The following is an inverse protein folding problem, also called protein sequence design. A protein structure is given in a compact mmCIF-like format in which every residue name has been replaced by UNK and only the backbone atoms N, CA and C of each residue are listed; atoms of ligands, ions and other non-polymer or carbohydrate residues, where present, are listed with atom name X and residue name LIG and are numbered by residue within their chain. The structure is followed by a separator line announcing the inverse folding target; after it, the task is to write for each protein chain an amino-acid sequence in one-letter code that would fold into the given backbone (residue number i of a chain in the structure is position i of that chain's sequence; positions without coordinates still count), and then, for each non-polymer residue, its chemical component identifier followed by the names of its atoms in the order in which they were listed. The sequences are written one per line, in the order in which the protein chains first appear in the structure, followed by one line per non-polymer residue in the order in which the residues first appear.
data_IF_253098503903
#
_entry.id   IF_253098503903
#
_cell.length_a   1.000
_cell.length_b   1.000
_cell.length_c   1.000
_cell.angle_alpha   90.00
_cell.angle_beta   90.00
_cell.angle_gamma   90.00
#
_symmetry.space_group_name_H-M   'P 1'
#
loop_
_entity.id
_entity.type
_entity.pdbx_description
1 polymer ?
#
# COMPACT_ATOMS: atom_id res chain seq x y z
N UNK A 1 81.56 -14.97 11.69
CA UNK A 1 80.28 -14.99 12.77
C UNK A 1 79.73 -14.04 12.54
N UNK A 2 78.16 -14.88 12.22
CA UNK A 2 77.27 -13.58 11.99
C UNK A 2 75.79 -13.29 12.82
N UNK A 3 75.61 -12.20 12.71
CA UNK A 3 75.02 -11.34 13.50
C UNK A 3 73.69 -12.01 14.02
N UNK A 4 73.14 -12.16 15.55
CA UNK A 4 71.85 -12.28 15.91
C UNK A 4 70.68 -11.43 15.65
N UNK A 5 69.83 -11.61 14.79
CA UNK A 5 68.82 -10.56 14.03
C UNK A 5 67.24 -11.08 15.51
N UNK A 6 67.63 -9.88 16.00
CA UNK A 6 66.04 -10.05 17.06
C UNK A 6 64.96 -9.76 16.69
N UNK A 7 64.48 -10.64 16.71
CA UNK A 7 62.99 -10.74 16.14
C UNK A 7 62.16 -9.88 16.90
N UNK A 8 61.53 -8.45 16.59
CA UNK A 8 60.49 -8.00 17.40
C UNK A 8 59.49 -8.43 17.50
N UNK A 9 58.81 -9.07 18.05
CA UNK A 9 57.55 -10.05 18.49
C UNK A 9 56.03 -9.04 18.66
N UNK A 10 55.34 -8.85 17.64
CA UNK A 10 54.21 -8.37 17.67
C UNK A 10 53.38 -8.58 18.87
N UNK A 11 52.72 -7.59 19.47
CA UNK A 11 51.89 -7.73 20.32
C UNK A 11 51.09 -8.11 19.43
N UNK A 12 50.00 -9.76 19.85
CA UNK A 12 48.69 -10.74 19.39
C UNK A 12 47.56 -9.88 19.75
N UNK A 13 46.30 -10.01 19.02
CA UNK A 13 45.31 -9.31 18.76
C UNK A 13 44.33 -9.40 20.05
N UNK A 14 44.19 -8.35 20.91
CA UNK A 14 43.55 -8.54 21.98
C UNK A 14 42.13 -9.24 21.91
N UNK A 15 41.61 -10.32 22.57
CA UNK A 15 40.52 -10.91 22.27
C UNK A 15 39.39 -10.27 22.94
N UNK A 16 38.61 -9.32 22.37
CA UNK A 16 37.69 -8.65 23.24
C UNK A 16 36.86 -9.80 23.50
N UNK A 17 36.69 -9.93 25.14
CA UNK A 17 35.44 -10.28 25.84
C UNK A 17 33.78 -9.78 25.46
N UNK A 18 32.83 -10.73 25.03
CA UNK A 18 31.71 -10.00 24.50
C UNK A 18 31.19 -9.66 25.51
N UNK A 19 30.38 -8.90 25.90
CA UNK A 19 29.64 -8.16 26.35
C UNK A 19 28.12 -9.13 27.07
N UNK A 20 27.99 -8.90 28.50
CA UNK A 20 27.19 -9.78 28.94
C UNK A 20 25.59 -9.85 28.47
N UNK A 21 25.07 -8.29 27.62
CA UNK A 21 23.81 -8.46 27.10
C UNK A 21 24.42 -8.71 25.59
N UNK A 22 24.82 -9.43 25.05
CA UNK A 22 25.47 -9.53 23.69
C UNK A 22 25.69 -11.42 24.15
N UNK A 23 26.15 -11.83 25.01
CA UNK A 23 26.01 -13.19 25.38
C UNK A 23 24.85 -13.73 25.47
N UNK A 24 24.02 -12.80 26.54
CA UNK A 24 22.20 -13.51 26.55
C UNK A 24 22.38 -13.26 25.40
N UNK A 25 21.88 -12.01 24.79
CA UNK A 25 20.76 -11.94 23.61
C UNK A 25 21.47 -13.50 22.71
N UNK A 26 22.78 -14.04 22.40
CA UNK A 26 22.91 -15.11 21.69
C UNK A 26 22.57 -15.82 22.40
N UNK A 27 22.37 -16.38 23.64
CA UNK A 27 22.04 -17.52 24.05
C UNK A 27 20.18 -17.58 23.66
N UNK A 28 19.67 -15.95 24.32
CA UNK A 28 18.12 -16.19 24.20
C UNK A 28 17.69 -16.35 22.20
N UNK A 29 18.49 -15.58 21.03
CA UNK A 29 18.53 -16.39 20.21
C UNK A 29 18.12 -18.06 19.65
N UNK A 30 19.61 -18.39 20.85
CA UNK A 30 19.26 -19.93 20.21
C UNK A 30 18.26 -20.87 20.76
N UNK A 31 17.99 -20.08 22.16
CA UNK A 31 17.05 -21.14 22.98
C UNK A 31 15.77 -21.05 22.84
N UNK A 32 15.08 -19.14 22.70
CA UNK A 32 13.62 -18.86 22.35
C UNK A 32 13.95 -17.34 21.85
N UNK A 33 13.85 -17.70 20.75
CA UNK A 33 13.99 -16.43 19.58
C UNK A 33 12.82 -15.22 20.20
N UNK A 34 11.43 -15.93 20.35
CA UNK A 34 10.45 -14.72 20.62
C UNK A 34 10.63 -14.42 22.34
N UNK A 35 11.54 -14.74 22.68
CA UNK A 35 11.64 -13.59 23.86
C UNK A 35 12.06 -12.30 23.82
N UNK A 36 13.10 -11.75 22.72
CA UNK A 36 13.36 -10.92 21.81
C UNK A 36 12.34 -9.57 21.78
N UNK A 37 11.17 -10.20 21.51
CA UNK A 37 9.90 -9.30 21.18
C UNK A 37 9.03 -9.01 22.83
N UNK A 38 8.93 -9.68 23.26
CA UNK A 38 8.23 -9.41 24.93
C UNK A 38 9.65 -8.88 25.51
N UNK A 39 10.41 -8.85 25.38
CA UNK A 39 11.64 -7.80 25.83
C UNK A 39 11.75 -6.04 25.20
N UNK A 40 11.50 -6.42 23.93
CA UNK A 40 11.04 -4.97 23.18
C UNK A 40 9.99 -4.17 23.46
N UNK A 41 8.70 -4.73 24.01
CA UNK A 41 7.88 -3.79 24.96
C UNK A 41 7.66 -3.34 25.66
N UNK A 42 8.90 -3.93 26.82
CA UNK A 42 9.10 -3.56 28.09
C UNK A 42 10.25 -3.07 28.40
N UNK A 43 11.20 -2.86 27.63
CA UNK A 43 12.47 -1.67 27.83
C UNK A 43 13.00 -1.53 26.70
N UNK A 44 13.66 -0.31 26.56
CA UNK A 44 14.62 0.25 25.45
C UNK A 44 16.24 -0.81 25.32
N UNK A 45 16.10 -1.85 24.54
CA UNK A 45 17.20 -2.46 24.20
C UNK A 45 18.74 -1.58 23.65
N UNK A 46 19.81 -2.22 23.77
CA UNK A 46 20.88 -1.56 22.92
C UNK A 46 20.64 -1.70 21.16
N UNK A 47 20.93 -1.08 20.57
CA UNK A 47 20.53 -0.95 19.27
C UNK A 47 21.58 -2.14 18.45
N UNK A 48 22.58 -2.22 19.18
CA UNK A 48 23.29 -3.08 18.20
C UNK A 48 22.29 -4.61 18.83
N UNK A 49 21.79 -5.08 19.69
CA UNK A 49 20.87 -6.39 19.86
C UNK A 49 20.13 -6.25 19.38
N UNK A 50 19.20 -5.23 18.93
CA UNK A 50 17.85 -4.83 17.81
C UNK A 50 18.06 -4.82 16.47
N UNK A 51 19.41 -4.35 16.22
CA UNK A 51 19.39 -4.80 14.52
C UNK A 51 19.99 -5.54 14.16
N UNK A 52 20.75 -6.79 15.25
CA UNK A 52 20.92 -8.09 15.02
C UNK A 52 20.22 -9.08 15.37
N UNK A 53 19.20 -8.96 16.34
CA UNK A 53 18.59 -10.36 16.73
C UNK A 53 16.99 -9.96 16.21
N UNK A 54 16.39 -8.67 16.46
CA UNK A 54 14.81 -8.39 16.21
C UNK A 54 14.94 -8.08 15.09
N UNK A 55 15.63 -6.92 14.66
CA UNK A 55 15.10 -6.32 13.21
C UNK A 55 15.32 -7.30 12.16
N UNK A 56 15.64 -8.02 11.78
CA UNK A 56 15.86 -9.13 10.99
C UNK A 56 14.60 -10.04 10.79
N UNK A 57 14.02 -10.27 11.89
CA UNK A 57 12.79 -10.92 12.33
C UNK A 57 11.50 -10.35 11.81
N UNK A 58 11.62 -8.78 12.49
CA UNK A 58 10.54 -8.24 12.19
C UNK A 58 10.40 -7.81 10.48
N UNK A 59 11.48 -7.29 9.85
CA UNK A 59 11.68 -7.20 8.49
C UNK A 59 11.17 -8.45 7.66
N UNK A 60 11.41 -9.56 8.19
CA UNK A 60 10.93 -10.63 7.67
C UNK A 60 9.35 -11.17 6.96
N UNK A 61 8.71 -10.91 8.65
CA UNK A 61 7.07 -11.06 8.82
C UNK A 61 6.71 -9.20 8.14
N UNK A 62 7.51 -8.44 8.05
CA UNK A 62 7.04 -7.06 7.74
C UNK A 62 7.41 -7.74 5.70
N UNK A 63 7.97 -7.74 5.13
CA UNK A 63 8.13 -8.49 3.95
C UNK A 63 6.98 -9.31 3.61
N UNK A 64 7.31 -10.58 4.35
CA UNK A 64 6.06 -11.62 3.82
C UNK A 64 4.15 -11.38 4.22
N UNK A 65 3.77 -9.93 5.30
CA UNK A 65 2.86 -9.73 4.87
C UNK A 65 2.55 -8.34 3.96
N UNK A 66 3.69 -7.04 3.59
CA UNK A 66 3.76 -6.80 2.55
C UNK A 66 3.14 -7.65 0.71
N UNK A 67 3.83 -8.99 0.89
CA UNK A 67 3.80 -9.68 -0.49
C UNK A 67 2.18 -9.62 -0.72
N UNK A 68 1.82 -10.72 0.76
CA UNK A 68 0.22 -10.41 1.14
C UNK A 68 -0.31 -9.28 0.35
N UNK A 69 -0.35 -8.55 1.12
CA UNK A 69 -0.99 -6.99 0.93
C UNK A 69 -0.87 -6.75 -0.79
N UNK A 70 0.36 -6.70 -1.09
CA UNK A 70 0.52 -6.75 -3.15
C UNK A 70 -0.32 -7.40 -3.52
N UNK A 71 -0.76 -8.62 -3.24
CA UNK A 71 -1.09 -9.71 -3.60
C UNK A 71 -3.00 -9.54 -4.09
N UNK A 72 -3.29 -8.84 -2.68
CA UNK A 72 -4.32 -8.48 -2.34
C UNK A 72 -4.72 -7.07 -3.15
N UNK A 73 -4.10 -6.12 -3.66
CA UNK A 73 -3.85 -4.66 -4.39
C UNK A 73 -3.94 -5.34 -5.69
N UNK A 74 -3.26 -6.35 -6.05
CA UNK A 74 -3.47 -6.68 -7.51
C UNK A 74 -4.47 -7.12 -7.88
N UNK A 75 -5.08 -8.11 -7.01
CA UNK A 75 -6.50 -8.91 -7.23
C UNK A 75 -7.66 -8.16 -7.28
N UNK A 76 -7.58 -7.15 -6.27
CA UNK A 76 -8.53 -5.86 -5.79
C UNK A 76 -8.40 -5.38 -7.72
N UNK A 77 -7.40 -5.01 -8.01
CA UNK A 77 -7.65 -4.02 -9.47
C UNK A 77 -7.88 -5.12 -10.56
N UNK A 78 -7.92 -6.35 -10.39
CA UNK A 78 -8.51 -7.25 -11.70
C UNK A 78 -10.07 -7.05 -11.53
N UNK A 79 -10.33 -7.41 -10.14
CA UNK A 79 -11.95 -7.20 -9.91
C UNK A 79 -12.45 -6.44 -10.46
N UNK A 80 -11.88 -4.59 -9.75
CA UNK A 80 -12.18 -3.43 -10.27
C UNK A 80 -12.11 -3.12 -11.73
N UNK A 81 -11.25 -3.84 -12.80
CA UNK A 81 -11.38 -3.77 -14.25
C UNK A 81 -11.66 -4.49 -14.74
N UNK A 82 -12.35 -5.95 -14.41
CA UNK A 82 -13.76 -6.48 -14.44
C UNK A 82 -14.88 -5.96 -14.65
N UNK A 83 -15.27 -5.77 -13.17
CA UNK A 83 -16.63 -5.04 -12.84
C UNK A 83 -16.69 -3.94 -13.62
N UNK A 84 -15.44 -2.79 -13.90
CA UNK A 84 -15.36 -1.71 -15.24
C UNK A 84 -16.05 -2.49 -16.30
N UNK A 85 -15.25 -3.59 -16.71
CA UNK A 85 -15.35 -4.20 -18.19
C UNK A 85 -17.32 -4.35 -18.71
N UNK A 86 -17.43 -5.13 -17.61
CA UNK A 86 -18.81 -5.61 -17.33
C UNK A 86 -20.12 -4.77 -17.44
N UNK A 87 -19.64 -3.37 -17.04
CA UNK A 87 -20.48 -1.96 -16.82
C UNK A 87 -20.24 -1.71 -18.78
N UNK A 88 -18.89 -1.38 -18.84
CA UNK A 88 -19.21 -0.92 -19.96
C UNK A 88 -19.60 -1.61 -21.25
N UNK A 89 -19.46 -2.94 -20.82
CA UNK A 89 -20.74 -4.10 -21.83
C UNK A 89 -21.90 -3.94 -21.58
N UNK A 90 -22.52 -3.27 -20.75
CA UNK A 90 -23.80 -3.09 -20.74
C UNK A 90 -24.58 -2.39 -21.34
N UNK A 91 -25.26 -2.46 -22.52
CA UNK A 91 -26.11 -1.53 -23.55
C UNK A 91 -27.00 -0.30 -22.03
N UNK A 92 -27.68 -1.12 -21.24
CA UNK A 92 -28.37 0.05 -20.45
C UNK A 92 -27.41 0.94 -19.77
N UNK A 93 -26.39 0.67 -19.24
CA UNK A 93 -25.53 1.21 -17.83
C UNK A 93 -24.82 2.49 -19.54
N UNK A 94 -24.37 1.63 -20.73
CA UNK A 94 -23.97 2.80 -21.37
C UNK A 94 -24.94 4.01 -22.01
N UNK A 95 -26.16 3.60 -22.52
CA UNK A 95 -27.48 4.65 -22.57
C UNK A 95 -27.70 5.92 -21.42
N UNK A 96 -27.49 5.10 -20.37
CA UNK A 96 -27.78 5.67 -18.91
C UNK A 96 -26.52 6.44 -18.79
N UNK A 97 -25.01 5.96 -18.69
CA UNK A 97 -24.11 6.72 -18.23
C UNK A 97 -24.39 8.39 -19.92
N UNK A 98 -24.75 7.97 -20.83
CA UNK A 98 -24.27 8.89 -21.73
C UNK A 98 -25.73 10.00 -21.01
N UNK A 99 -27.01 9.23 -21.27
CA UNK A 99 -27.61 10.61 -20.85
C UNK A 99 -27.41 11.41 -19.77
N UNK A 100 -26.64 10.98 -18.42
CA UNK A 100 -25.91 11.54 -17.37
C UNK A 100 -24.82 12.20 -17.97
N UNK A 101 -24.06 12.03 -18.55
CA UNK A 101 -23.18 12.83 -18.91
C UNK A 101 -23.26 13.82 -19.64
N UNK A 102 -24.61 13.99 -20.72
CA UNK A 102 -25.46 14.62 -21.69
C UNK A 102 -26.11 15.69 -20.41
N UNK A 103 -26.55 15.59 -19.44
CA UNK A 103 -27.50 15.97 -18.72
C UNK A 103 -26.51 16.94 -17.74
N UNK A 104 -25.56 16.10 -17.15
CA UNK A 104 -23.99 17.53 -16.39
C UNK A 104 -23.53 18.38 -17.45
N UNK A 105 -23.04 17.80 -18.41
CA UNK A 105 -22.39 19.11 -19.49
C UNK A 105 -23.31 20.46 -20.10
N UNK A 106 -24.78 20.12 -20.06
CA UNK A 106 -26.00 21.01 -20.55
C UNK A 106 -25.93 21.61 -18.90
N UNK A 107 -26.04 20.70 -18.35
CA UNK A 107 -25.81 21.76 -16.09
C UNK A 107 -24.63 22.85 -16.47
N UNK A 108 -24.22 22.69 -16.96
CA UNK A 108 -22.41 23.14 -17.41
C UNK A 108 -22.46 24.22 -18.12
N UNK A 109 -23.33 23.86 -19.20
CA UNK A 109 -23.22 25.18 -20.21
C UNK A 109 -24.46 26.22 -19.42
N UNK A 110 -25.50 25.77 -19.36
CA UNK A 110 -26.45 26.72 -18.55
C UNK A 110 -25.31 27.06 -17.38
N UNK A 111 -24.90 26.56 -16.24
CA UNK A 111 -24.71 27.20 -15.81
C UNK A 111 -23.27 28.33 -15.82
N UNK A 112 -22.44 28.10 -16.93
CA UNK A 112 -21.66 29.00 -17.65
C UNK A 112 -22.13 30.35 -17.97
N UNK A 113 -23.56 29.98 -19.16
CA UNK A 113 -24.74 31.24 -18.97
C UNK A 113 -24.98 31.92 -17.89
N UNK A 114 -25.20 31.31 -16.84
CA UNK A 114 -25.31 32.18 -15.76
C UNK A 114 -24.55 33.46 -15.40
N UNK A 115 -23.18 32.38 -15.34
CA UNK A 115 -22.10 33.28 -14.58
C UNK A 115 -21.86 34.41 -15.34
N UNK A 116 -21.79 33.89 -16.90
CA UNK A 116 -21.49 35.17 -17.94
C UNK A 116 -22.85 36.49 -18.03
N UNK A 117 -24.02 35.94 -17.42
CA UNK A 117 -24.69 36.84 -17.31
C UNK A 117 -24.68 37.77 -15.90
N UNK A 118 -23.88 37.30 -15.01
CA UNK A 118 -23.98 37.77 -13.76
C UNK A 118 -23.03 38.33 -13.90
N UNK A 119 -21.69 38.21 -14.38
CA UNK A 119 -20.50 38.81 -14.77
C UNK A 119 -20.34 40.34 -15.75
N UNK A 120 -21.79 41.14 -16.22
CA UNK A 120 -21.70 41.69 -17.31
C UNK A 120 -21.96 41.99 -18.37
N UNK A 121 -21.41 40.54 -18.68
CA UNK A 121 -21.45 40.52 -20.15
C UNK A 121 -22.43 40.92 -21.03
N UNK A 122 -22.06 41.09 -22.44
CA UNK A 122 -23.26 41.51 -22.88
C UNK A 122 -24.74 40.67 -23.22
N UNK A 123 -25.88 41.19 -23.84
CA UNK A 123 -27.05 40.40 -23.75
C UNK A 123 -26.45 39.39 -25.21
N UNK A 124 -25.76 40.13 -25.93
CA UNK A 124 -25.98 39.46 -27.23
C UNK A 124 -24.73 38.36 -27.46
N UNK A 125 -23.45 38.87 -26.60
CA UNK A 125 -22.67 37.24 -26.36
C UNK A 125 -22.82 36.42 -25.50
N UNK A 126 -23.77 36.99 -24.35
CA UNK A 126 -25.06 36.06 -23.77
C UNK A 126 -25.47 34.96 -23.95
N UNK A 127 -26.40 35.60 -25.55
CA UNK A 127 -27.29 35.21 -26.15
C UNK A 127 -26.27 33.86 -27.36
N UNK A 128 -25.39 34.68 -27.79
CA UNK A 128 -24.79 33.72 -28.74
C UNK A 128 -24.16 32.97 -28.24
N UNK A 129 -23.44 32.34 -26.94
CA UNK A 129 -23.24 31.43 -25.84
C UNK A 129 -24.43 30.49 -25.93
N UNK A 130 -25.41 30.22 -25.95
CA UNK A 130 -26.93 29.57 -25.63
C UNK A 130 -26.69 28.72 -27.17
N UNK A 131 -26.51 30.03 -28.26
CA UNK A 131 -26.59 29.30 -29.74
C UNK A 131 -25.38 28.06 -30.09
N UNK A 132 -24.51 28.24 -29.23
CA UNK A 132 -23.40 27.20 -29.15
C UNK A 132 -23.57 25.24 -28.16
N UNK A 133 -24.74 25.40 -27.75
CA UNK A 133 -25.36 24.07 -27.46
C UNK A 133 -25.02 23.13 -27.93
N UNK A 134 -25.52 23.22 -29.38
CA UNK A 134 -25.57 22.16 -30.22
C UNK A 134 -23.46 21.86 -30.73
N UNK A 135 -22.96 22.17 -30.72
CA UNK A 135 -21.63 22.42 -30.43
C UNK A 135 -21.05 21.78 -29.26
N UNK A 136 -21.77 22.07 -28.06
CA UNK A 136 -21.14 21.42 -26.93
C UNK A 136 -21.98 20.02 -27.01
N UNK A 137 -22.79 19.46 -27.44
CA UNK A 137 -23.44 18.15 -27.81
C UNK A 137 -22.51 17.59 -28.31
N UNK A 138 -21.89 18.07 -29.50
CA UNK A 138 -21.09 17.65 -30.92
C UNK A 138 -20.01 16.85 -29.94
N UNK A 139 -19.36 17.66 -29.54
CA UNK A 139 -18.08 17.76 -28.37
C UNK A 139 -18.53 16.78 -27.54
N UNK A 140 -19.14 16.56 -26.59
CA UNK A 140 -19.65 15.50 -25.75
C UNK A 140 -20.05 14.59 -25.93
N UNK A 141 -20.68 14.33 -27.85
CA UNK A 141 -20.37 12.92 -28.32
C UNK A 141 -19.08 12.32 -28.64
N UNK A 142 -18.41 13.11 -28.84
CA UNK A 142 -16.84 12.20 -29.02
C UNK A 142 -16.22 12.11 -27.99
N UNK A 143 -16.50 12.53 -26.91
CA UNK A 143 -15.88 12.53 -25.64
C UNK A 143 -16.60 11.39 -25.08
N UNK A 144 -17.91 11.20 -25.15
CA UNK A 144 -19.11 10.16 -24.40
C UNK A 144 -18.64 8.81 -24.17
N UNK A 145 -17.87 7.93 -25.11
CA UNK A 145 -17.36 6.63 -25.15
C UNK A 145 -16.07 7.24 -23.36
N UNK A 146 -14.93 7.54 -23.58
CA UNK A 146 -14.07 8.31 -22.58
C UNK A 146 -14.91 8.41 -21.31
N UNK A 147 -15.63 9.05 -21.42
CA UNK A 147 -16.24 9.43 -19.68
C UNK A 147 -16.81 8.37 -19.23
N UNK A 148 -18.06 7.82 -20.33
CA UNK A 148 -18.82 6.52 -19.63
C UNK A 148 -17.80 5.37 -19.17
N UNK A 149 -16.44 5.32 -19.23
CA UNK A 149 -15.55 4.25 -19.22
C UNK A 149 -15.09 5.00 -17.92
N UNK A 150 -14.64 6.14 -17.75
CA UNK A 150 -13.89 6.95 -16.59
C UNK A 150 -15.40 6.67 -15.62
N UNK A 151 -16.69 6.85 -15.95
CA UNK A 151 -17.68 6.12 -14.73
C UNK A 151 -17.71 4.94 -14.23
N UNK A 152 -17.91 4.21 -15.58
CA UNK A 152 -17.67 3.13 -15.06
C UNK A 152 -16.85 2.41 -14.08
N UNK A 153 -15.19 2.79 -14.37
CA UNK A 153 -14.33 2.48 -13.29
C UNK A 153 -14.57 3.61 -12.28
N UNK A 154 -15.25 4.36 -12.04
CA UNK A 154 -15.47 5.25 -11.02
C UNK A 154 -16.61 4.25 -9.71
N UNK A 155 -17.55 3.84 -10.45
CA UNK A 155 -18.42 3.48 -10.21
C UNK A 155 -17.73 1.44 -9.48
N UNK A 156 -17.46 0.89 -10.13
CA UNK A 156 -16.19 -0.32 -10.22
C UNK A 156 -15.34 -0.03 -8.90
N UNK A 157 -14.74 1.21 -8.74
CA UNK A 157 -13.83 1.25 -7.30
C UNK A 157 -14.79 1.81 -5.84
N UNK A 158 -16.43 2.38 -6.23
CA UNK A 158 -17.24 2.60 -5.10
C UNK A 158 -17.31 1.31 -4.58
N UNK A 159 -17.89 0.07 -5.57
CA UNK A 159 -18.39 -1.02 -5.13
C UNK A 159 -17.39 -2.09 -4.33
N UNK A 160 -16.25 -1.71 -4.98
CA UNK A 160 -15.29 -3.03 -4.70
C UNK A 160 -14.68 -2.43 -3.19
N UNK A 161 -14.69 -3.04 -2.46
CA UNK A 161 -14.02 -2.81 -1.16
C UNK A 161 -12.43 -2.61 -1.49
N UNK A 162 -12.29 -1.37 -0.35
CA UNK A 162 -10.32 -1.43 -0.55
C UNK A 162 -9.68 -2.54 0.03
N UNK A 163 -8.65 -2.62 -0.25
CA UNK A 163 -7.77 -3.83 0.96
C UNK A 163 -8.03 -3.39 2.18
N UNK A 164 -8.25 -4.12 3.29
CA UNK A 164 -7.70 -2.82 4.86
C UNK A 164 -6.40 -3.09 4.95
N UNK A 165 -5.69 -2.15 5.57
CA UNK A 165 -4.80 -1.82 5.95
C UNK A 165 -4.52 -3.29 7.27
N UNK A 166 -3.66 -3.95 6.86
CA UNK A 166 -3.68 -4.95 7.78
C UNK A 166 -2.11 -4.46 8.92
N UNK A 167 -2.86 -4.50 10.07
CA UNK A 167 -1.99 -3.97 11.22
C UNK A 167 -1.78 -5.39 11.72
N UNK A 168 -0.32 -5.47 11.67
CA UNK A 168 0.12 -6.98 12.46
C UNK A 168 0.61 -6.94 14.03
N UNK A 169 -0.07 -7.74 14.52
CA UNK A 169 -0.10 -7.65 15.75
C UNK A 169 1.32 -8.41 15.86
N UNK A 170 2.18 -7.97 16.19
CA UNK A 170 3.30 -9.17 16.62
C UNK A 170 3.53 -9.92 17.94
N UNK A 171 2.30 -9.48 18.89
CA UNK A 171 2.17 -10.27 20.17
C UNK A 171 1.28 -11.77 19.51
N UNK A 172 0.47 -11.12 18.81
CA UNK A 172 -0.76 -12.52 18.06
C UNK A 172 0.27 -13.50 17.26
N UNK A 173 1.28 -13.02 16.65
CA UNK A 173 2.31 -13.93 15.40
C UNK A 173 2.84 -14.55 16.48
N UNK A 174 3.58 -13.58 17.67
CA UNK A 174 4.42 -14.62 18.26
C UNK A 174 3.94 -16.36 19.11
N UNK A 175 2.60 -15.56 19.50
CA UNK A 175 1.26 -16.92 20.35
C UNK A 175 1.23 -17.78 19.32
N UNK A 176 1.05 -17.24 17.84
CA UNK A 176 0.91 -18.48 17.18
C UNK A 176 2.26 -19.12 16.68
N UNK A 177 3.18 -18.47 16.82
CA UNK A 177 4.50 -19.61 16.57
C UNK A 177 4.80 -19.98 17.72
N UNK A 178 4.83 -20.00 18.79
CA UNK A 178 4.84 -20.56 20.13
C UNK A 178 4.15 -21.77 20.13
N UNK A 179 2.58 -21.97 19.49
CA UNK A 179 1.44 -22.51 19.59
C UNK A 179 1.91 -24.08 18.83
N UNK A 180 2.78 -23.62 17.48
CA UNK A 180 3.21 -24.20 16.12
C UNK A 180 3.94 -25.37 16.69
N UNK A 181 5.25 -24.35 17.51
CA UNK A 181 6.12 -25.47 18.25
C UNK A 181 5.55 -26.43 19.00
N UNK A 182 4.65 -26.03 19.87
CA UNK A 182 4.13 -26.71 20.91
C UNK A 182 3.50 -28.15 20.63
N UNK A 183 2.49 -27.69 19.47
CA UNK A 183 2.15 -28.70 18.47
C UNK A 183 2.87 -29.75 17.80
N UNK A 184 3.90 -29.24 17.36
CA UNK A 184 4.99 -29.94 16.78
C UNK A 184 6.19 -31.00 18.12
N UNK A 185 5.90 -30.34 19.37
CA UNK A 185 6.71 -31.39 19.63
C UNK A 185 5.95 -32.57 20.33
N UNK A 186 4.27 -32.29 20.14
CA UNK A 186 3.22 -33.23 21.36
C UNK A 186 3.44 -34.23 19.75
N UNK A 187 3.24 -33.94 18.39
CA UNK A 187 3.63 -34.87 16.87
C UNK A 187 4.55 -36.17 17.37
N UNK A 188 5.75 -35.74 18.24
CA UNK A 188 7.05 -37.24 18.13
C UNK A 188 7.22 -37.36 19.02
N UNK A 189 6.42 -37.07 20.03
CA UNK A 189 6.24 -38.73 21.39
C UNK A 189 4.92 -39.88 20.75
#
# INVERSE_FOLDING_TARGET
MPEQNISEKQPSPSREVPKLATLAAQTINKTNPHLFFTLFNNKKLPAEIENRYINPSVQKLVNEHEKVYWSNVNERKQKVDNCSSRLDSDPCYRKCASLTMAALSGGVHIGVYYILRASGVSASTTFTFLVTIPATIIVMGCFSPFAVHLLSKGIANCVIPRVPSEEVDLNEEIARIESEQSKGHLSMV
#
